data_IF_450346678428
#
_entry.id   IF_450346678428
#
_cell.length_a   1.000
_cell.length_b   1.000
_cell.length_c   1.000
_cell.angle_alpha   90.00
_cell.angle_beta   90.00
_cell.angle_gamma   90.00
#
_symmetry.space_group_name_H-M   'P 1'
#
loop_
_entity.id
_entity.type
_entity.pdbx_description
1 polymer ?
#
# COMPACT_ATOMS: atom_id res chain seq x y z
N UNK A 1 15.81 0.00 5.59
CA UNK A 1 15.50 -1.48 5.61
C UNK A 1 14.32 -1.03 4.31
N UNK A 2 13.99 -1.99 3.72
CA UNK A 2 13.15 -1.73 2.30
C UNK A 2 12.00 -2.46 3.06
N UNK A 3 10.81 -1.93 2.69
CA UNK A 3 9.26 -2.31 2.91
C UNK A 3 9.18 -3.32 2.02
N UNK A 4 9.02 -4.71 2.25
CA UNK A 4 7.77 -5.63 1.41
C UNK A 4 7.00 -5.93 1.59
N UNK A 5 5.64 -6.09 0.78
CA UNK A 5 4.65 -6.99 1.09
C UNK A 5 4.51 -7.82 0.78
N UNK A 6 3.36 -8.44 1.20
CA UNK A 6 3.20 -9.92 1.36
C UNK A 6 3.93 -10.84 1.13
N UNK A 7 4.20 -10.36 -0.46
CA UNK A 7 4.63 -11.57 -1.34
C UNK A 7 6.10 -11.42 -1.80
N UNK A 8 6.76 -10.37 -1.18
CA UNK A 8 8.25 -9.83 -1.18
C UNK A 8 8.26 -8.69 -2.43
N UNK A 9 7.33 -7.90 -2.60
CA UNK A 9 8.06 -7.14 -3.92
C UNK A 9 7.99 -5.57 -2.70
N UNK A 10 8.77 -4.99 -3.37
CA UNK A 10 8.99 -3.56 -2.35
C UNK A 10 8.12 -2.68 -2.71
N UNK A 11 7.35 -1.27 -1.66
CA UNK A 11 6.81 -0.65 -1.86
C UNK A 11 7.18 0.40 -1.44
N UNK A 12 6.60 1.44 -2.41
CA UNK A 12 7.30 2.61 -2.50
C UNK A 12 6.24 3.30 -2.58
N UNK A 13 6.43 4.86 -2.18
CA UNK A 13 5.41 5.56 -1.93
C UNK A 13 4.89 6.17 -3.96
N UNK A 14 3.36 6.37 -3.59
CA UNK A 14 2.91 6.29 -5.08
C UNK A 14 2.35 4.73 -5.75
N UNK A 15 2.67 3.77 -5.04
CA UNK A 15 2.39 2.42 -5.89
C UNK A 15 0.83 2.12 -5.26
N UNK A 16 0.16 1.45 -6.05
CA UNK A 16 -1.07 0.89 -5.85
C UNK A 16 -0.90 -0.20 -5.32
N UNK A 17 -1.66 -0.34 -3.65
CA UNK A 17 -1.76 -1.65 -3.36
C UNK A 17 -2.83 -2.24 -3.01
N UNK A 18 -3.12 -3.27 -2.59
CA UNK A 18 -4.47 -4.34 -2.20
C UNK A 18 -4.10 -4.13 -0.93
N UNK A 19 -5.40 -3.51 -0.02
CA UNK A 19 -4.64 -4.03 1.48
C UNK A 19 -5.96 -5.35 2.03
N UNK A 20 -5.25 -6.05 2.57
CA UNK A 20 -6.11 -7.62 3.58
C UNK A 20 -6.15 -6.77 4.92
N UNK A 21 -7.66 -6.88 5.34
CA UNK A 21 -7.61 -6.81 6.54
C UNK A 21 -8.24 -8.13 7.55
N UNK A 22 -7.04 -8.89 7.75
CA UNK A 22 -7.65 -10.05 8.32
C UNK A 22 -7.91 -11.64 7.31
N UNK A 23 -7.20 -11.23 6.48
CA UNK A 23 -7.23 -12.31 5.29
C UNK A 23 -9.17 -12.20 4.66
N UNK A 24 -9.75 -10.96 5.36
CA UNK A 24 -10.49 -10.65 4.35
C UNK A 24 -10.71 -9.57 3.41
N UNK A 25 -10.56 -9.64 1.57
CA UNK A 25 -10.12 -8.50 0.93
C UNK A 25 -10.74 -7.71 0.86
N UNK A 26 -11.22 -6.59 1.60
CA UNK A 26 -12.42 -5.53 1.01
C UNK A 26 -12.13 -5.54 -0.77
N UNK A 27 -13.50 -6.05 -1.12
CA UNK A 27 -13.42 -6.18 -2.62
C UNK A 27 -12.75 -5.59 -3.11
N UNK A 28 -12.37 -5.50 -4.23
CA UNK A 28 -10.89 -5.14 -5.52
C UNK A 28 -11.62 -3.76 -5.81
N UNK A 29 -12.65 -3.16 -5.46
CA UNK A 29 -13.08 -1.55 -5.57
C UNK A 29 -12.88 -0.41 -4.18
N UNK A 30 -13.00 -1.63 -3.21
CA UNK A 30 -12.60 -0.81 -1.96
C UNK A 30 -11.37 -1.12 -1.56
N UNK A 31 -10.66 -2.15 -1.75
CA UNK A 31 -9.44 -2.34 -1.28
C UNK A 31 -8.01 -1.87 -2.20
N UNK A 32 -8.06 -0.97 -3.06
CA UNK A 32 -7.28 -0.13 -3.44
C UNK A 32 -6.57 0.54 -2.74
N UNK A 33 -6.04 1.00 -2.67
CA UNK A 33 -5.25 2.16 -1.91
C UNK A 33 -3.90 2.38 -2.64
N UNK A 34 -3.62 4.01 -2.55
CA UNK A 34 -2.35 4.05 -2.81
C UNK A 34 -1.43 4.85 -1.67
N UNK A 35 -0.19 4.03 -1.82
CA UNK A 35 0.60 4.46 -0.72
C UNK A 35 1.14 5.93 -0.60
N UNK A 36 1.43 6.53 0.33
CA UNK A 36 1.31 7.82 0.76
C UNK A 36 2.73 7.86 1.43
N UNK A 37 3.26 7.16 2.30
CA UNK A 37 4.32 7.61 3.30
C UNK A 37 4.86 5.66 3.45
N UNK A 38 5.97 5.86 3.99
CA UNK A 38 6.46 4.78 4.84
C UNK A 38 7.41 5.12 6.03
N UNK A 39 7.49 4.31 7.27
CA UNK A 39 7.29 4.68 8.29
C UNK A 39 8.30 3.58 8.96
N UNK A 40 8.90 3.38 9.52
CA UNK A 40 9.94 2.26 10.34
C UNK A 40 9.00 0.77 10.50
N UNK A 41 8.14 0.72 10.58
CA UNK A 41 7.25 -0.63 10.98
C UNK A 41 5.69 -0.25 10.27
N UNK A 42 5.30 0.90 9.19
CA UNK A 42 4.13 0.87 8.30
C UNK A 42 3.99 1.57 7.44
N UNK A 43 2.92 1.58 6.69
CA UNK A 43 2.76 1.93 5.35
C UNK A 43 1.57 2.94 5.75
N UNK A 44 1.72 4.33 5.63
CA UNK A 44 0.08 4.96 5.68
C UNK A 44 0.05 4.87 4.24
N UNK A 45 -1.38 4.89 4.02
CA UNK A 45 -2.41 4.58 2.54
C UNK A 45 -3.50 5.73 2.43
N UNK A 46 -4.13 5.71 1.18
CA UNK A 46 -5.31 6.71 0.94
C UNK A 46 -5.78 6.19 -0.17
N UNK A 47 -7.46 5.68 0.11
CA UNK A 47 -8.62 5.59 -0.73
C UNK A 47 -8.47 7.12 -1.41
N UNK A 48 -8.65 7.00 -3.14
CA UNK A 48 -9.19 8.16 -3.48
C UNK A 48 -10.31 8.29 -3.12
N UNK A 49 -11.31 7.65 -3.17
CA UNK A 49 -13.05 8.28 -2.61
C UNK A 49 -13.73 8.13 -1.48
N UNK A 50 -12.32 7.86 -0.32
CA UNK A 50 -13.03 7.63 0.74
C UNK A 50 -12.34 8.96 2.07
N UNK A 51 -13.20 10.15 2.23
CA UNK A 51 -13.00 11.10 2.62
C UNK A 51 -11.62 11.64 3.41
N UNK A 52 -10.63 11.10 2.80
CA UNK A 52 -9.10 11.72 3.04
C UNK A 52 -8.42 11.65 4.80
N UNK A 53 -8.93 10.25 5.05
CA UNK A 53 -8.80 9.33 6.31
C UNK A 53 -7.59 8.30 5.71
N UNK A 54 -6.05 8.84 6.41
CA UNK A 54 -5.29 7.72 5.89
C UNK A 54 -5.68 6.32 6.65
N UNK A 55 -5.48 5.43 6.11
CA UNK A 55 -5.34 3.86 6.17
C UNK A 55 -3.12 4.00 6.79
N UNK A 56 -3.56 3.10 7.50
CA UNK A 56 -2.52 2.73 8.07
C UNK A 56 -2.39 0.66 8.29
N UNK A 57 -1.07 0.46 7.76
CA UNK A 57 -1.15 -1.05 8.06
C UNK A 57 0.24 -1.32 7.62
N UNK A 58 0.28 -3.04 8.20
CA UNK A 58 1.96 -3.35 8.44
C UNK A 58 2.29 -3.79 6.67
N UNK A 59 3.97 -3.59 6.11
CA UNK A 59 3.38 -3.93 5.01
C UNK A 59 2.97 -5.67 4.65
N UNK A 60 3.35 -6.22 5.58
CA UNK A 60 2.78 -7.81 5.29
C UNK A 60 1.26 -8.36 4.80
N UNK A 61 0.37 -7.19 5.53
CA UNK A 61 -0.74 -6.99 5.09
C UNK A 61 -1.65 -6.99 3.84
N UNK A 62 -0.32 -6.10 2.73
CA UNK A 62 -0.18 -5.52 1.33
C UNK A 62 0.06 -6.23 0.13
N UNK A 63 -0.16 -6.00 -1.03
CA UNK A 63 0.43 -6.49 -1.81
C UNK A 63 -0.14 -5.60 -2.83
N UNK A 64 1.32 -5.46 -3.45
CA UNK A 64 2.08 -4.48 -4.67
C UNK A 64 0.75 -4.67 -6.13
N UNK A 65 -0.32 -3.97 -6.67
CA UNK A 65 -0.25 -3.80 -7.63
C UNK A 65 -0.28 -3.39 -9.20
N UNK A 66 0.27 -2.10 -9.05
CA UNK A 66 0.67 -1.19 -9.88
C UNK A 66 1.78 -0.31 -8.93
N UNK A 67 3.24 -0.81 -9.32
CA UNK A 67 4.21 0.12 -8.92
C UNK A 67 4.50 1.25 -9.82
N UNK A 68 4.63 2.39 -8.36
CA UNK A 68 5.10 3.78 -9.21
C UNK A 68 6.69 4.03 -9.49
N UNK A 69 6.75 3.53 -10.91
CA UNK A 69 8.37 3.85 -11.76
C UNK A 69 8.77 5.14 -12.00
N UNK A 70 8.26 6.50 -11.27
CA UNK A 70 8.61 7.59 -11.51
C UNK A 70 9.88 7.69 -10.41
N UNK A 71 9.45 6.64 -9.02
CA UNK A 71 10.72 6.51 -7.76
C UNK A 71 11.73 5.72 -7.96
N UNK A 72 11.55 5.28 -9.41
CA UNK A 72 13.22 4.99 -9.70
C UNK A 72 14.12 5.66 -10.57
N UNK A 73 14.07 6.90 -10.56
CA UNK A 73 14.91 7.92 -11.40
C UNK A 73 16.07 8.64 -10.80
N UNK A 74 16.08 8.15 -9.41
CA UNK A 74 17.24 9.16 -8.45
C UNK A 74 17.98 8.68 -7.57
#
# INVERSE_FOLDING_TARGET
>A
MAHRDAIGQEIKPGDRVLWSRNGAYAGFQDGVLTVDSLTPKSVRMRQRQLNGRPLIASPKALVVIESNLQAMGK
#
